data_IF_558625935089
#
_entry.id   IF_558625935089
#
_cell.length_a   1.000
_cell.length_b   1.000
_cell.length_c   1.000
_cell.angle_alpha   90.00
_cell.angle_beta   90.00
_cell.angle_gamma   90.00
#
_symmetry.space_group_name_H-M   'P 1'
#
loop_
_entity.id
_entity.type
_entity.pdbx_description
1 polymer ?
#
# COMPACT_ATOMS: atom_id res chain seq x y z
N UNK A 1 -21.51 -27.60 21.29
CA UNK A 1 -20.30 -27.07 22.65
C UNK A 1 -20.88 -26.66 23.68
N UNK A 2 -21.04 -27.19 24.89
CA UNK A 2 -22.09 -26.75 25.86
C UNK A 2 -21.22 -26.64 27.05
N UNK A 3 -21.58 -25.34 28.02
CA UNK A 3 -20.47 -24.85 29.56
C UNK A 3 -21.17 -24.27 30.14
N UNK A 4 -21.01 -24.21 32.00
CA UNK A 4 -21.19 -24.01 32.80
C UNK A 4 -20.65 -22.70 33.15
N UNK A 5 -19.50 -22.52 32.61
CA UNK A 5 -18.67 -21.56 33.04
C UNK A 5 -19.41 -19.73 33.17
N UNK A 6 -19.30 -19.36 34.54
CA UNK A 6 -19.97 -17.88 34.75
C UNK A 6 -18.89 -16.97 34.08
N UNK A 7 -17.98 -17.33 33.19
CA UNK A 7 -17.72 -16.21 32.47
C UNK A 7 -16.80 -16.86 31.01
N UNK A 8 -17.35 -16.84 30.29
CA UNK A 8 -16.84 -17.22 28.37
C UNK A 8 -15.62 -15.85 28.63
N UNK A 9 -14.90 -16.39 28.04
CA UNK A 9 -13.67 -15.08 27.48
C UNK A 9 -13.27 -15.42 25.77
N UNK A 10 -14.26 -15.09 25.32
CA UNK A 10 -13.63 -15.06 23.92
C UNK A 10 -12.54 -14.22 23.83
N UNK A 11 -10.88 -14.95 23.29
CA UNK A 11 -10.35 -13.86 22.81
C UNK A 11 -10.06 -13.03 21.18
N UNK A 12 -9.36 -12.31 21.01
CA UNK A 12 -9.43 -11.52 20.03
C UNK A 12 -8.77 -13.13 18.68
N UNK A 13 -9.65 -13.47 17.81
CA UNK A 13 -8.69 -14.48 17.10
C UNK A 13 -7.20 -13.83 16.27
N UNK A 14 -7.84 -12.61 15.91
CA UNK A 14 -6.83 -12.01 15.14
C UNK A 14 -5.60 -11.19 16.13
N UNK A 15 -5.05 -11.28 16.78
CA UNK A 15 -4.20 -10.31 17.68
C UNK A 15 -3.15 -9.47 17.02
N UNK A 16 -2.97 -9.63 16.15
CA UNK A 16 -2.31 -8.57 14.72
C UNK A 16 -3.05 -7.79 14.11
N UNK A 17 -2.63 -6.41 14.42
CA UNK A 17 -3.99 -5.19 13.53
C UNK A 17 -2.94 -4.57 13.19
N UNK A 18 -3.34 -4.12 11.82
CA UNK A 18 -2.89 -3.03 11.18
C UNK A 18 -3.46 -1.66 11.42
N UNK A 19 -2.43 -1.00 11.78
CA UNK A 19 -3.12 0.45 11.90
C UNK A 19 -2.21 1.70 10.84
N UNK A 20 -3.09 2.65 10.31
CA UNK A 20 -2.71 3.47 9.58
C UNK A 20 -2.88 5.08 9.87
N UNK A 21 -2.60 5.78 10.88
CA UNK A 21 -2.52 7.04 10.92
C UNK A 21 -2.40 8.09 9.74
N UNK A 22 -3.68 9.00 9.65
CA UNK A 22 -3.55 9.41 8.43
C UNK A 22 -3.81 11.31 9.36
N UNK A 23 -2.56 11.48 8.80
CA UNK A 23 -2.10 13.31 9.11
C UNK A 23 -2.69 14.09 8.37
N UNK A 24 -3.57 15.27 8.27
CA UNK A 24 -3.71 15.63 7.23
C UNK A 24 -2.70 16.99 7.08
N UNK A 25 -1.98 17.66 6.43
CA UNK A 25 -1.27 18.53 6.40
C UNK A 25 -1.85 19.23 5.20
N UNK A 26 -2.25 20.61 5.58
CA UNK A 26 -2.80 21.22 4.72
C UNK A 26 -2.84 22.72 4.91
N UNK A 27 -2.54 23.97 3.86
CA UNK A 27 -2.77 25.25 4.60
C UNK A 27 -4.53 25.54 4.46
N UNK A 28 -5.12 25.34 5.07
CA UNK A 28 -6.60 25.55 5.60
C UNK A 28 -7.13 26.76 5.49
N UNK A 29 -6.20 27.80 5.21
CA UNK A 29 -6.88 29.35 4.38
C UNK A 29 -6.76 29.40 3.04
N UNK A 30 -6.18 27.84 2.00
CA UNK A 30 -6.59 27.27 0.99
C UNK A 30 -7.77 26.50 0.83
N UNK A 31 -7.53 25.63 1.23
CA UNK A 31 -7.90 24.33 1.21
C UNK A 31 -9.41 24.91 2.20
N UNK A 32 -10.90 24.00 1.65
CA UNK A 32 -11.64 24.12 2.34
C UNK A 32 -12.32 22.85 3.25
N UNK A 33 -11.75 21.53 2.31
CA UNK A 33 -12.32 20.36 3.01
C UNK A 33 -11.01 19.03 1.72
N UNK A 34 -10.43 18.28 2.79
CA UNK A 34 -10.06 17.01 2.19
C UNK A 34 -10.79 15.95 2.34
N UNK A 35 -11.11 14.62 1.74
CA UNK A 35 -11.76 13.84 1.62
C UNK A 35 -10.74 12.67 1.24
N UNK A 36 -10.43 11.83 2.45
CA UNK A 36 -9.67 10.55 2.45
C UNK A 36 -9.92 9.44 2.60
N UNK A 37 -10.47 8.38 1.27
CA UNK A 37 -10.42 7.39 1.32
C UNK A 37 -9.73 6.23 1.52
N UNK A 38 -10.20 5.16 2.60
CA UNK A 38 -8.76 4.15 2.70
C UNK A 38 -10.02 2.76 2.43
N UNK A 39 -8.84 2.00 2.32
CA UNK A 39 -9.32 0.28 1.96
C UNK A 39 -8.10 -0.31 2.25
N UNK A 40 -8.87 -1.14 2.79
CA UNK A 40 -7.55 -3.00 2.70
C UNK A 40 -8.34 -4.27 2.79
N UNK A 41 -7.74 -4.60 1.63
CA UNK A 41 -8.38 -6.20 1.13
C UNK A 41 -7.59 -7.50 1.51
N UNK A 42 -8.02 -8.13 2.17
CA UNK A 42 -7.33 -9.52 1.66
C UNK A 42 -8.79 -10.69 1.48
N UNK A 43 -8.44 -10.84 0.16
CA UNK A 43 -9.69 -11.60 -0.93
C UNK A 43 -9.84 -13.40 -0.39
N UNK A 44 -8.31 -13.27 0.03
CA UNK A 44 -8.69 -15.03 -0.05
C UNK A 44 -8.64 -15.61 1.49
N UNK A 45 -8.98 -14.43 2.59
CA UNK A 45 -9.31 -14.44 3.70
C UNK A 45 -11.45 -14.11 4.10
N UNK A 46 -11.63 -13.19 2.35
CA UNK A 46 -13.02 -12.63 2.47
C UNK A 46 -13.08 -11.39 3.34
N UNK A 47 -11.60 -10.74 3.44
CA UNK A 47 -11.52 -9.43 4.40
C UNK A 47 -11.75 -8.17 2.98
N UNK A 48 -12.76 -7.15 3.30
CA UNK A 48 -12.48 -5.97 3.18
C UNK A 48 -13.20 -4.70 4.01
N UNK A 49 -12.19 -4.04 3.90
CA UNK A 49 -12.52 -3.08 5.36
C UNK A 49 -12.30 -1.97 4.26
N UNK A 50 -13.29 -0.60 4.48
CA UNK A 50 -13.50 0.63 4.24
C UNK A 50 -13.54 1.73 4.95
N UNK A 51 -13.24 2.69 4.86
CA UNK A 51 -13.25 4.17 5.78
C UNK A 51 -13.06 5.45 4.90
N UNK A 52 -14.00 6.35 5.20
CA UNK A 52 -13.61 7.79 4.74
C UNK A 52 -13.26 9.10 6.19
N UNK A 53 -12.19 9.55 5.56
CA UNK A 53 -12.02 10.55 6.86
C UNK A 53 -12.41 12.12 6.12
N UNK A 54 -13.31 12.86 7.00
CA UNK A 54 -13.03 13.78 6.39
C UNK A 54 -12.28 14.82 7.22
N UNK A 55 -11.63 15.69 6.28
CA UNK A 55 -10.75 16.93 7.40
C UNK A 55 -10.70 18.27 6.83
N UNK A 56 -10.56 19.24 7.36
CA UNK A 56 -11.43 20.66 7.56
C UNK A 56 -10.72 21.54 8.55
N UNK A 57 -11.01 22.94 8.45
CA UNK A 57 -9.99 23.67 9.55
C UNK A 57 -10.63 23.58 10.74
N UNK A 58 -11.57 23.13 11.02
CA UNK A 58 -12.14 22.47 12.45
C UNK A 58 -11.71 20.99 12.02
N UNK A 59 -11.43 19.71 11.62
CA UNK A 59 -11.84 18.71 12.02
C UNK A 59 -9.88 18.61 11.59
N UNK A 60 -8.90 18.75 12.11
CA UNK A 60 -7.56 18.03 12.04
C UNK A 60 -7.01 17.22 12.46
N UNK A 61 -7.92 16.63 13.65
CA UNK A 61 -7.36 15.20 13.92
C UNK A 61 -6.82 14.46 13.09
N UNK A 62 -6.08 13.25 13.59
CA UNK A 62 -5.50 12.35 13.09
C UNK A 62 -6.29 11.22 12.60
N UNK A 63 -7.08 11.00 11.63
CA UNK A 63 -7.38 9.51 11.23
C UNK A 63 -6.79 8.45 11.71
N UNK A 64 -7.94 7.40 12.44
CA UNK A 64 -7.09 5.95 12.30
C UNK A 64 -8.06 4.75 11.88
N UNK A 65 -7.38 4.22 11.08
CA UNK A 65 -8.14 2.75 10.39
C UNK A 65 -7.39 1.89 11.17
N UNK A 66 -8.31 1.11 11.30
CA UNK A 66 -7.78 0.03 12.18
C UNK A 66 -8.28 -1.39 11.33
N UNK A 67 -7.40 -2.08 11.37
CA UNK A 67 -7.99 -3.71 10.60
C UNK A 67 -7.39 -4.56 11.63
N UNK A 68 -7.93 -5.87 11.18
CA UNK A 68 -7.64 -7.42 11.73
C UNK A 68 -6.69 -7.94 10.57
N UNK A 69 -5.60 -8.28 10.96
CA UNK A 69 -4.94 -9.42 10.04
C UNK A 69 -5.21 -10.35 10.08
N UNK A 70 -5.92 -11.18 8.77
CA UNK A 70 -6.00 -12.70 8.67
C UNK A 70 -4.49 -13.39 8.11
N UNK A 71 -3.87 -12.50 7.33
CA UNK A 71 -2.48 -12.72 6.99
C UNK A 71 -1.95 -11.54 7.53
N UNK A 72 -0.98 -12.32 8.34
CA UNK A 72 0.15 -10.60 9.22
C UNK A 72 1.16 -10.11 7.57
N UNK A 73 1.16 -11.19 6.44
CA UNK A 73 2.14 -10.30 5.73
C UNK A 73 1.08 -9.59 4.44
N UNK A 74 0.00 -9.37 4.84
CA UNK A 74 -0.82 -8.22 3.83
C UNK A 74 -1.08 -7.03 4.63
N UNK A 75 -0.32 -6.09 4.39
CA UNK A 75 0.08 -4.82 5.62
C UNK A 75 -0.56 -4.10 4.33
N UNK A 76 -0.32 -4.04 3.01
CA UNK A 76 -0.70 -2.55 2.16
C UNK A 76 -2.03 -2.01 2.34
N UNK A 77 -2.08 -0.83 2.59
CA UNK A 77 -3.88 -0.46 2.83
C UNK A 77 -3.99 0.61 1.25
N UNK A 78 -4.73 0.27 0.89
CA UNK A 78 -5.33 1.41 -0.50
C UNK A 78 -6.03 2.66 -0.14
N UNK A 79 -5.47 3.88 -0.49
CA UNK A 79 -5.84 5.04 -0.34
C UNK A 79 -6.40 6.22 -1.59
N UNK A 80 -6.98 7.31 -1.52
CA UNK A 80 -7.15 7.94 -2.26
C UNK A 80 -7.92 9.10 -1.33
N UNK A 81 -7.40 10.42 -2.38
CA UNK A 81 -8.11 11.56 -1.67
C UNK A 81 -8.42 12.29 -2.77
N UNK A 82 -9.60 13.45 -2.02
CA UNK A 82 -10.07 14.42 -2.97
C UNK A 82 -9.84 15.96 -2.22
N UNK A 83 -8.85 16.75 -2.35
CA UNK A 83 -9.50 18.26 -1.62
C UNK A 83 -10.10 18.92 -2.95
N UNK A 84 -10.56 20.22 -1.80
CA UNK A 84 -11.21 20.73 -2.19
C UNK A 84 -10.79 22.14 -1.89
N UNK A 85 -10.44 23.24 -2.77
CA UNK A 85 -9.97 24.68 -2.30
C UNK A 85 -11.32 25.74 -2.14
N UNK A 86 -10.75 26.89 -1.66
CA UNK A 86 -12.21 27.51 -0.96
C UNK A 86 -12.27 28.48 -2.54
N UNK A 87 -11.54 28.08 -3.35
CA UNK A 87 -12.18 28.82 -4.52
C UNK A 87 -12.49 28.33 -5.78
N UNK A 88 -12.81 26.91 -5.72
CA UNK A 88 -13.98 25.76 -5.80
C UNK A 88 -13.26 24.93 -6.39
N UNK A 89 -11.91 25.10 -6.75
CA UNK A 89 -11.12 23.83 -7.49
C UNK A 89 -10.62 22.51 -6.20
N UNK A 90 -10.77 21.40 -7.29
CA UNK A 90 -10.72 20.49 -7.09
C UNK A 90 -9.32 19.72 -7.60
N UNK A 91 -8.21 19.37 -6.72
CA UNK A 91 -7.08 18.02 -6.82
C UNK A 91 -7.35 17.02 -5.96
N UNK A 92 -6.79 15.53 -6.62
CA UNK A 92 -7.28 14.55 -6.54
C UNK A 92 -5.59 13.50 -6.42
N UNK A 93 -5.79 12.60 -5.47
CA UNK A 93 -4.74 11.74 -5.26
C UNK A 93 -5.18 10.28 -5.65
N UNK A 94 -4.57 10.06 -6.96
CA UNK A 94 -5.52 8.69 -7.95
C UNK A 94 -5.27 7.65 -6.32
N UNK A 95 -5.88 6.42 -6.83
CA UNK A 95 -5.74 5.75 -5.95
C UNK A 95 -4.24 5.01 -5.51
N UNK A 96 -4.03 4.62 -4.54
CA UNK A 96 -2.87 4.70 -4.06
C UNK A 96 -2.39 3.50 -2.94
N UNK A 97 -1.35 3.54 -2.62
CA UNK A 97 -0.94 2.12 -1.70
C UNK A 97 0.03 2.86 -0.25
N UNK A 98 -0.09 1.67 0.25
CA UNK A 98 0.91 2.63 1.30
C UNK A 98 1.45 1.16 2.59
N UNK A 99 2.90 0.48 2.29
CA UNK A 99 3.40 -0.42 3.84
C UNK A 99 3.52 0.56 4.50
N UNK A 100 3.15 2.12 4.80
CA UNK A 100 3.48 2.66 6.09
C UNK A 100 2.79 2.99 7.18
N UNK A 101 2.99 3.57 8.26
CA UNK A 101 2.45 3.32 9.27
C UNK A 101 1.47 4.82 9.12
N UNK A 102 2.04 5.63 8.91
CA UNK A 102 1.11 6.85 8.68
C UNK A 102 0.83 7.30 7.33
N UNK A 103 0.24 8.04 6.64
CA UNK A 103 -0.06 8.78 5.54
C UNK A 103 -0.28 10.10 5.86
N UNK A 104 0.45 11.07 5.67
CA UNK A 104 0.70 12.07 5.62
C UNK A 104 0.14 12.69 4.16
N UNK A 105 -1.23 13.42 4.43
CA UNK A 105 -1.78 13.89 2.81
C UNK A 105 -2.11 15.01 3.00
N UNK A 106 -1.38 15.60 1.39
CA UNK A 106 -0.75 16.65 1.29
C UNK A 106 -1.63 17.45 -0.11
N UNK A 107 -1.61 18.44 -0.88
CA UNK A 107 -2.20 19.04 -1.87
C UNK A 107 -1.16 18.92 -2.85
N UNK A 108 0.23 18.46 -2.72
CA UNK A 108 1.11 18.25 -3.46
C UNK A 108 1.50 16.99 -3.73
N UNK A 109 0.62 15.85 -3.49
CA UNK A 109 0.91 13.87 -3.53
C UNK A 109 0.17 14.12 -4.94
N UNK A 110 1.70 13.42 -5.47
CA UNK A 110 1.49 12.30 -6.19
C UNK A 110 0.48 11.28 -5.95
N UNK A 111 0.27 10.31 -6.93
CA UNK A 111 0.01 8.89 -6.46
C UNK A 111 0.77 8.07 -6.00
N UNK A 112 1.05 6.69 -5.37
CA UNK A 112 1.55 6.30 -4.82
C UNK A 112 1.30 4.90 -4.95
N UNK A 113 2.33 3.83 -6.04
CA UNK A 113 1.85 2.81 -6.01
C UNK A 113 3.45 1.56 -5.21
N UNK A 114 2.95 0.67 -4.80
CA UNK A 114 3.43 -0.54 -4.09
C UNK A 114 3.33 -1.91 -4.86
N UNK A 115 3.69 -2.76 -5.47
CA UNK A 115 4.90 -3.66 -6.59
C UNK A 115 5.02 -4.51 -5.40
N UNK A 116 4.02 -5.26 -4.88
CA UNK A 116 4.60 -6.93 -4.21
C UNK A 116 5.64 -7.50 -5.53
N UNK A 117 6.95 -8.16 -5.04
CA UNK A 117 7.54 -8.98 -6.06
C UNK A 117 7.69 -10.45 -4.92
N UNK A 118 7.65 -11.80 -5.67
CA UNK A 118 8.07 -12.65 -4.75
C UNK A 118 8.18 -13.19 -6.08
N UNK A 119 9.21 -14.63 -5.96
CA UNK A 119 9.29 -15.51 -6.90
C UNK A 119 7.95 -16.64 -6.30
N UNK A 120 7.85 -17.43 -7.64
CA UNK A 120 6.64 -18.59 -7.45
C UNK A 120 7.15 -19.68 -6.84
N UNK A 121 5.99 -20.57 -6.46
CA UNK A 121 6.28 -21.81 -5.41
C UNK A 121 7.31 -22.72 -5.18
N UNK A 122 8.17 -22.62 -6.70
CA UNK A 122 9.21 -23.87 -6.77
C UNK A 122 9.95 -23.87 -6.11
N UNK A 123 10.61 -25.22 -5.77
CA UNK A 123 12.05 -25.12 -5.37
C UNK A 123 13.42 -24.99 -6.44
N UNK A 124 13.90 -24.05 -5.60
CA UNK A 124 14.96 -23.17 -6.47
C UNK A 124 15.85 -24.41 -6.42
N UNK A 125 16.46 -25.37 -6.12
CA UNK A 125 17.47 -26.34 -6.00
C UNK A 125 16.80 -27.43 -6.95
N UNK A 126 15.87 -28.18 -7.51
CA UNK A 126 14.69 -28.62 -8.11
C UNK A 126 14.92 -28.42 -9.34
N UNK A 127 14.93 -27.21 -9.65
CA UNK A 127 14.73 -26.38 -10.90
C UNK A 127 16.33 -25.82 -11.16
N UNK A 128 17.35 -25.99 -9.95
CA UNK A 128 18.56 -25.69 -10.83
C UNK A 128 18.93 -24.26 -10.23
N UNK A 129 17.75 -23.76 -10.21
CA UNK A 129 18.40 -22.07 -9.74
C UNK A 129 19.13 -21.82 -9.10
N UNK A 130 19.95 -20.58 -9.29
CA UNK A 130 21.40 -19.99 -8.32
C UNK A 130 20.24 -18.72 -7.55
N UNK A 131 19.81 -17.78 -8.67
CA UNK A 131 19.36 -16.48 -8.18
C UNK A 131 18.37 -16.23 -9.51
N UNK A 132 17.25 -15.65 -9.14
CA UNK A 132 16.41 -14.58 -10.15
C UNK A 132 16.39 -13.39 -9.71
N UNK A 133 17.01 -12.80 -10.60
CA UNK A 133 17.35 -11.01 -10.56
C UNK A 133 16.39 -10.67 -11.50
N UNK A 134 15.30 -9.73 -10.53
CA UNK A 134 14.41 -8.80 -11.21
C UNK A 134 14.85 -7.61 -11.26
N UNK A 135 14.81 -6.48 -12.32
CA UNK A 135 15.00 -5.47 -12.41
C UNK A 135 13.51 -4.33 -12.58
N UNK A 136 13.43 -3.80 -11.82
CA UNK A 136 11.91 -2.72 -12.30
C UNK A 136 12.15 -1.24 -12.78
N UNK A 137 11.53 -0.55 -13.75
CA UNK A 137 11.61 0.49 -13.98
C UNK A 137 9.83 1.40 -14.41
N UNK A 138 9.96 2.85 -13.55
CA UNK A 138 9.31 3.29 -14.14
C UNK A 138 9.87 5.16 -14.49
N UNK A 139 9.23 5.45 -15.48
CA UNK A 139 9.87 6.59 -15.66
C UNK A 139 8.52 7.26 -16.26
N UNK A 140 8.48 8.68 -15.59
CA UNK A 140 7.84 9.82 -16.17
C UNK A 140 8.45 11.25 -16.34
N UNK A 141 9.24 11.46 -17.86
CA UNK A 141 9.90 12.27 -18.04
C UNK A 141 9.76 13.98 -17.99
N UNK A 142 8.08 13.60 -18.68
CA UNK A 142 7.16 15.13 -18.49
C UNK A 142 6.65 15.63 -16.82
N UNK A 143 6.90 14.55 -15.82
CA UNK A 143 6.57 14.92 -14.42
C UNK A 143 7.90 14.80 -14.00
N UNK A 144 9.15 14.30 -14.41
CA UNK A 144 10.03 14.43 -14.10
C UNK A 144 10.49 13.21 -12.77
N UNK A 145 9.48 12.07 -13.34
CA UNK A 145 9.77 11.09 -12.36
C UNK A 145 10.95 9.64 -13.10
N UNK A 146 11.59 8.98 -12.14
CA UNK A 146 12.42 8.34 -12.75
C UNK A 146 12.48 7.28 -10.94
N UNK A 147 12.09 5.97 -11.27
CA UNK A 147 12.34 5.36 -10.44
C UNK A 147 12.72 3.46 -10.81
N UNK A 148 13.95 2.93 -10.42
CA UNK A 148 14.13 2.00 -10.39
C UNK A 148 14.86 0.87 -9.24
N UNK A 149 14.81 -0.24 -9.37
CA UNK A 149 15.44 -1.09 -8.56
C UNK A 149 15.44 -2.44 -9.07
N UNK A 150 16.57 -2.94 -8.75
CA UNK A 150 17.14 -4.27 -8.62
C UNK A 150 17.22 -5.39 -7.12
N UNK A 151 16.16 -6.29 -7.48
CA UNK A 151 15.90 -7.33 -6.33
C UNK A 151 16.98 -9.19 -6.62
N UNK A 152 17.55 -9.61 -5.90
CA UNK A 152 17.97 -10.67 -5.94
C UNK A 152 17.08 -12.03 -5.05
N UNK A 153 16.64 -12.73 -5.80
CA UNK A 153 15.95 -13.90 -4.90
C UNK A 153 16.10 -14.98 -5.20
N UNK A 154 16.81 -15.61 -4.04
CA UNK A 154 17.31 -16.99 -3.56
C UNK A 154 16.79 -18.69 -2.90
N UNK A 155 15.38 -17.59 -3.13
CA UNK A 155 14.33 -18.52 -2.33
C UNK A 155 12.72 -18.05 -2.93
N UNK A 156 12.25 -19.39 -2.68
CA UNK A 156 10.74 -18.92 -2.99
C UNK A 156 9.82 -17.78 -2.04
N UNK A 157 10.43 -18.11 -0.63
CA UNK A 157 10.76 -17.61 0.34
C UNK A 157 10.99 -16.21 0.44
N UNK A 158 11.19 -15.33 -0.16
CA UNK A 158 12.12 -14.07 -0.57
C UNK A 158 11.00 -13.06 -1.11
N UNK A 159 10.70 -11.78 -0.65
CA UNK A 159 9.68 -11.02 -0.95
C UNK A 159 10.54 -9.69 -1.20
N UNK A 160 10.00 -8.42 -2.26
CA UNK A 160 10.27 -7.06 -2.35
C UNK A 160 9.22 -6.71 -2.74
N UNK A 161 9.22 -5.27 -2.43
CA UNK A 161 8.24 -4.32 -2.78
C UNK A 161 9.17 -3.45 -4.39
N UNK A 162 8.54 -3.09 -4.96
CA UNK A 162 9.20 -1.69 -5.88
C UNK A 162 7.73 -0.74 -5.69
N UNK A 163 8.34 0.11 -5.64
CA UNK A 163 7.58 1.90 -4.97
C UNK A 163 7.81 2.55 -5.59
N UNK A 164 6.72 3.17 -6.58
CA UNK A 164 6.70 4.63 -6.93
C UNK A 164 5.56 5.48 -6.97
N UNK A 165 6.35 6.82 -7.06
CA UNK A 165 4.99 7.70 -7.31
C UNK A 165 4.96 8.08 -8.82
N UNK A 166 3.26 8.60 -9.35
CA UNK A 166 2.72 8.31 -10.33
C UNK A 166 1.92 9.65 -10.50
N UNK A 167 1.64 9.89 -11.68
CA UNK A 167 0.12 10.91 -11.74
C UNK A 167 -0.56 10.43 -12.88
N UNK A 168 -1.89 10.96 -12.61
CA UNK A 168 -3.06 10.55 -13.10
C UNK A 168 -3.04 10.03 -14.97
N UNK A 169 -2.11 11.29 -15.20
CA UNK A 169 -2.06 11.26 -16.51
C UNK A 169 -0.42 10.33 -16.87
N UNK A 170 0.32 10.73 -16.14
CA UNK A 170 1.65 9.72 -16.25
C UNK A 170 1.36 8.03 -16.88
N UNK A 171 2.16 7.37 -17.07
CA UNK A 171 2.53 6.28 -17.68
C UNK A 171 1.57 5.09 -16.99
N UNK A 172 0.53 4.01 -17.46
CA UNK A 172 -0.30 3.02 -16.77
C UNK A 172 0.95 1.96 -15.89
N UNK A 173 2.33 1.83 -16.65
CA UNK A 173 2.91 0.78 -15.76
C UNK A 173 4.35 1.03 -15.94
N UNK A 174 4.95 -0.13 -15.23
CA UNK A 174 6.33 -0.07 -15.04
C UNK A 174 6.78 -0.93 -16.09
N UNK A 175 8.53 -0.90 -16.54
CA UNK A 175 9.13 -2.13 -17.49
C UNK A 175 9.70 -3.14 -16.36
N UNK A 176 9.78 -3.83 -16.82
CA UNK A 176 10.28 -5.41 -15.57
C UNK A 176 11.49 -6.35 -17.16
N UNK A 177 12.24 -6.32 -16.40
CA UNK A 177 13.27 -7.75 -16.92
C UNK A 177 13.75 -8.32 -15.78
N UNK A 178 13.03 -9.81 -16.16
CA UNK A 178 13.94 -11.08 -15.36
C UNK A 178 15.33 -11.58 -15.68
N UNK A 179 15.93 -11.69 -15.03
CA UNK A 179 17.10 -12.89 -15.23
C UNK A 179 17.02 -13.85 -14.60
N UNK A 180 17.33 -15.45 -15.04
CA UNK A 180 17.52 -16.08 -14.07
C UNK A 180 19.00 -17.08 -14.28
N UNK A 181 19.43 -17.03 -13.10
CA UNK A 181 20.84 -18.04 -12.90
C UNK A 181 20.56 -19.07 -12.53
N UNK A 182 21.10 -19.97 -13.68
CA UNK A 182 21.39 -21.93 -13.39
C UNK A 182 22.47 -21.47 -12.16
N UNK A 183 22.15 -22.63 -11.39
CA UNK A 183 23.54 -23.12 -10.76
C UNK A 183 24.39 -24.06 -11.91
N UNK A 184 25.85 -24.11 -11.96
CA UNK A 184 26.76 -24.70 -12.62
C UNK A 184 26.57 -26.13 -12.48
N UNK A 185 26.63 -27.31 -13.39
CA UNK A 185 26.83 -29.01 -12.47
C UNK A 185 27.92 -29.35 -12.39
#
# INVERSE_FOLDING_TARGET
>A
METDEERLTIRDPFPTKRTLEIVPLFDWTKVDRAFVDVSYEDPNNGVLEEQSFEFNDKSVATGRFVVALQDANRRQVGFKATIIRKDGTLSEVPQSYTLERRLTVREDMNGHKVVAIRPGDGDFAELKLREIIVKLRYDDPERGLSFADEFAFKSAADRASFEYDYTAEGPAGYQIQIVRRLRTA
#
